data_IF_040470122807
#
_entry.id   IF_040470122807
#
_cell.length_a   1.000
_cell.length_b   1.000
_cell.length_c   1.000
_cell.angle_alpha   90.00
_cell.angle_beta   90.00
_cell.angle_gamma   90.00
#
_symmetry.space_group_name_H-M   'P 1'
#
loop_
_entity.id
_entity.type
_entity.pdbx_description
1 polymer ?
#
# COMPACT_ATOMS: atom_id res chain seq x y z
N UNK A 1 2.99 18.35 11.56
CA UNK A 1 2.53 17.21 10.37
C UNK A 1 3.11 16.64 9.59
N UNK A 2 4.58 17.52 9.01
CA UNK A 2 5.37 16.39 8.13
C UNK A 2 5.90 15.53 8.86
N UNK A 3 6.54 15.30 10.13
CA UNK A 3 7.02 14.36 10.21
C UNK A 3 6.16 12.91 10.81
N UNK A 4 5.28 12.65 10.92
CA UNK A 4 4.04 12.02 10.82
C UNK A 4 3.58 11.54 9.40
N UNK A 5 3.55 12.25 8.72
CA UNK A 5 3.72 11.96 7.33
C UNK A 5 4.49 10.99 6.37
N UNK A 6 5.97 11.48 7.45
CA UNK A 6 6.94 10.86 6.63
C UNK A 6 7.17 9.41 7.26
N UNK A 7 7.01 9.41 8.67
CA UNK A 7 6.98 7.83 8.87
C UNK A 7 5.94 6.84 8.74
N UNK A 8 4.95 7.59 8.35
CA UNK A 8 3.07 6.90 8.14
C UNK A 8 3.48 6.10 6.58
N UNK A 9 4.46 7.43 5.80
CA UNK A 9 4.50 6.69 3.72
C UNK A 9 5.73 5.73 4.08
N UNK A 10 6.55 5.39 5.12
CA UNK A 10 7.50 4.76 4.56
C UNK A 10 7.17 3.25 5.30
N UNK A 11 5.40 3.05 5.15
CA UNK A 11 5.45 1.87 5.92
C UNK A 11 4.97 0.52 4.54
N UNK A 12 5.31 -0.19 4.30
CA UNK A 12 5.43 -1.65 3.24
C UNK A 12 4.29 -1.83 3.18
N UNK A 13 3.28 -1.43 2.64
CA UNK A 13 1.77 -1.61 2.76
C UNK A 13 1.96 -2.61 2.05
N UNK A 14 2.32 -2.67 0.62
CA UNK A 14 2.15 -3.79 -0.55
C UNK A 14 3.25 -5.10 -0.08
N UNK A 15 3.85 -4.93 0.98
CA UNK A 15 4.29 -5.85 1.40
C UNK A 15 3.59 -6.89 2.54
N UNK A 16 3.23 -6.09 3.40
CA UNK A 16 2.16 -6.49 4.92
C UNK A 16 0.61 -7.20 4.09
N UNK A 17 0.28 -6.09 2.84
CA UNK A 17 -0.61 -6.79 2.82
C UNK A 17 -0.57 -8.61 2.06
N UNK A 18 0.45 -8.89 1.43
CA UNK A 18 0.75 -10.09 0.90
C UNK A 18 1.35 -11.00 2.26
N UNK A 19 2.49 -10.68 3.40
CA UNK A 19 2.51 -11.23 4.25
C UNK A 19 1.25 -11.45 4.98
N UNK A 20 0.53 -10.52 5.43
CA UNK A 20 -0.70 -11.36 6.34
C UNK A 20 -1.73 -12.21 5.35
N UNK A 21 -1.78 -11.92 3.96
CA UNK A 21 -2.23 -12.93 3.50
C UNK A 21 -1.87 -14.08 3.07
N UNK A 22 -0.74 -14.47 3.01
CA UNK A 22 0.22 -15.33 2.70
C UNK A 22 0.53 -16.13 3.85
N UNK A 23 0.37 -15.06 4.89
CA UNK A 23 0.32 -16.01 6.47
C UNK A 23 -0.82 -16.58 6.90
N UNK A 24 -1.93 -16.05 6.73
CA UNK A 24 -3.29 -17.01 6.87
C UNK A 24 -3.19 -18.09 5.57
N UNK A 25 -3.39 -17.81 4.26
CA UNK A 25 -3.19 -18.88 3.70
C UNK A 25 -2.28 -20.40 4.20
N UNK A 26 -1.01 -19.71 4.39
CA UNK A 26 -0.18 -21.18 5.20
C UNK A 26 -0.97 -21.65 6.00
N UNK A 27 -1.72 -20.94 6.60
CA UNK A 27 -2.96 -21.80 8.27
C UNK A 27 -3.87 -22.31 7.35
N UNK A 28 -4.32 -21.96 6.48
CA UNK A 28 -5.34 -22.50 5.34
C UNK A 28 -6.77 -21.69 6.20
N UNK A 29 -6.57 -20.55 6.28
CA UNK A 29 -7.34 -19.05 7.13
C UNK A 29 -7.62 -18.40 5.83
N UNK A 30 -8.92 -17.64 6.17
CA UNK A 30 -9.62 -16.74 5.18
C UNK A 30 -8.23 -15.37 5.48
N UNK A 31 -8.51 -14.38 5.34
CA UNK A 31 -8.12 -12.21 5.81
C UNK A 31 -8.91 -12.02 6.03
N UNK A 32 -9.70 -12.25 6.89
CA UNK A 32 -10.51 -11.19 7.15
C UNK A 32 -10.07 -9.80 7.26
N UNK A 33 -9.26 -9.74 7.70
CA UNK A 33 -9.15 -7.51 7.75
C UNK A 33 -8.24 -7.25 6.62
N UNK A 34 -7.40 -8.30 5.91
CA UNK A 34 -6.93 -7.92 4.62
C UNK A 34 -7.76 -6.93 3.96
N UNK A 35 -8.66 -6.49 3.44
CA UNK A 35 -9.15 -5.80 2.44
C UNK A 35 -9.80 -3.95 3.44
N UNK A 36 -10.01 -4.59 4.77
CA UNK A 36 -10.25 -3.48 5.70
C UNK A 36 -9.17 -2.71 5.78
N UNK A 37 -8.07 -3.46 6.41
CA UNK A 37 -6.62 -2.47 6.11
C UNK A 37 -6.05 -1.94 5.31
N UNK A 38 -6.30 -2.76 4.15
CA UNK A 38 -5.80 -2.21 3.14
C UNK A 38 -6.36 -1.18 2.48
N UNK A 39 -8.09 -0.68 2.77
CA UNK A 39 -8.72 0.24 2.58
C UNK A 39 -8.21 1.58 3.76
N UNK A 40 -8.35 1.12 5.29
CA UNK A 40 -8.01 2.10 5.81
C UNK A 40 -6.23 2.69 5.36
N UNK A 41 -5.56 1.95 5.21
CA UNK A 41 -4.32 2.42 4.61
C UNK A 41 -4.15 3.18 3.63
N UNK A 42 -5.27 3.16 2.20
CA UNK A 42 -5.03 3.77 1.14
C UNK A 42 -5.70 5.41 1.90
N UNK A 43 -6.95 5.22 2.77
CA UNK A 43 -7.19 6.51 3.21
C UNK A 43 -6.41 7.58 4.04
N UNK A 44 -5.76 7.13 4.92
CA UNK A 44 -4.73 7.34 6.09
C UNK A 44 -3.80 8.26 5.12
N UNK A 45 -3.00 7.33 4.54
CA UNK A 45 -2.07 7.85 3.42
C UNK A 45 -2.18 9.26 2.42
N UNK A 46 -3.55 8.31 1.80
CA UNK A 46 -4.24 9.73 1.17
C UNK A 46 -4.55 11.02 1.37
N UNK A 47 -5.16 11.18 2.77
CA UNK A 47 -5.45 12.22 3.42
C UNK A 47 -3.92 12.73 3.87
N UNK A 48 -3.03 11.94 4.30
CA UNK A 48 -1.94 12.40 4.53
C UNK A 48 -1.07 13.15 3.49
N UNK A 49 -0.94 12.77 2.24
CA UNK A 49 -0.57 13.04 1.37
C UNK A 49 -1.26 14.15 0.74
N UNK A 50 -2.20 14.97 1.07
CA UNK A 50 -3.07 16.31 0.70
C UNK A 50 -2.10 17.59 1.19
N UNK A 51 -0.92 16.95 2.20
CA UNK A 51 -0.15 17.91 2.65
C UNK A 51 0.90 18.70 2.08
N UNK A 52 1.47 17.03 1.13
CA UNK A 52 2.89 17.25 0.55
C UNK A 52 2.63 17.79 -0.80
N UNK A 53 3.76 17.96 -1.79
CA UNK A 53 4.28 17.81 -2.90
C UNK A 53 3.87 16.73 -3.76
N UNK A 54 3.03 16.52 -4.74
CA UNK A 54 2.34 15.51 -5.51
C UNK A 54 3.61 14.36 -6.30
N UNK A 55 5.19 15.28 -6.36
CA UNK A 55 5.89 14.12 -6.36
C UNK A 55 6.21 13.80 -5.54
N UNK A 56 6.73 14.02 -4.31
CA UNK A 56 7.16 13.40 -3.21
C UNK A 56 5.98 12.11 -3.08
N UNK A 57 4.66 11.80 -3.10
CA UNK A 57 3.88 11.09 -3.02
C UNK A 57 4.75 9.49 -4.21
N UNK A 58 5.40 10.18 -5.29
CA UNK A 58 5.43 9.57 -6.23
C UNK A 58 6.22 8.35 -5.55
N UNK A 59 7.58 9.58 -5.56
CA UNK A 59 8.74 9.39 -4.88
C UNK A 59 9.20 8.20 -3.67
N UNK A 60 8.34 8.72 -2.77
CA UNK A 60 8.18 7.51 -1.44
C UNK A 60 7.07 6.15 -1.91
N UNK A 61 6.16 6.53 -2.73
CA UNK A 61 5.62 4.94 -3.17
C UNK A 61 6.19 4.05 -3.85
N UNK A 62 6.98 4.49 -4.89
CA UNK A 62 8.09 4.23 -5.45
C UNK A 62 9.37 3.51 -4.47
N UNK A 63 9.98 4.06 -3.77
CA UNK A 63 10.93 3.56 -2.62
C UNK A 63 10.36 2.52 -1.40
N UNK A 64 8.91 2.61 -1.32
CA UNK A 64 8.26 1.99 -0.70
C UNK A 64 8.30 0.33 -1.81
N UNK A 65 8.02 0.49 -2.31
CA UNK A 65 7.34 -0.72 -3.48
C UNK A 65 8.92 -1.22 -3.57
N UNK A 66 10.23 -1.04 -3.78
CA UNK A 66 11.12 -1.30 -3.91
C UNK A 66 11.97 -1.77 -2.37
N UNK A 67 11.33 -1.45 -1.89
CA UNK A 67 11.56 -2.17 0.09
C UNK A 67 10.42 -3.24 0.10
N UNK A 68 9.53 -3.28 -0.10
CA UNK A 68 8.45 -3.99 -0.32
C UNK A 68 8.88 -5.50 -0.87
N UNK A 69 9.42 -5.06 -1.99
CA UNK A 69 9.88 -6.19 -2.87
C UNK A 69 10.97 -6.87 -2.35
N UNK A 70 11.78 -5.96 -1.64
CA UNK A 70 13.14 -6.88 -0.60
C UNK A 70 12.32 -7.69 0.57
N UNK A 71 11.62 -7.01 0.76
CA UNK A 71 10.77 -7.94 2.19
C UNK A 71 10.14 -8.88 1.98
N UNK A 72 9.10 -8.84 0.59
CA UNK A 72 8.57 -10.09 0.36
C UNK A 72 9.54 -11.18 -0.23
N UNK A 73 10.59 -10.82 -0.86
CA UNK A 73 11.65 -11.46 -1.32
C UNK A 73 12.49 -12.38 0.10
N UNK A 74 12.54 -11.84 1.07
CA UNK A 74 13.44 -12.57 2.39
C UNK A 74 11.80 -13.24 3.11
N UNK A 75 11.03 -12.96 3.46
CA UNK A 75 10.56 -13.62 4.12
C UNK A 75 8.78 -13.97 3.79
N UNK A 76 8.22 -14.01 2.27
CA UNK A 76 7.28 -14.65 1.86
C UNK A 76 7.62 -15.38 0.69
N UNK A 77 7.71 -17.13 0.86
CA UNK A 77 7.92 -17.98 -0.23
C UNK A 77 7.25 -17.54 -1.57
N UNK A 78 7.93 -18.07 -2.47
CA UNK A 78 7.62 -17.64 -3.73
C UNK A 78 6.92 -19.10 -4.51
N UNK A 79 5.68 -19.58 -3.71
CA UNK A 79 4.83 -19.95 -4.05
C UNK A 79 4.07 -20.18 -5.02
N UNK A 80 4.25 -20.58 -6.43
CA UNK A 80 3.84 -20.85 -7.68
C UNK A 80 1.71 -21.51 -7.45
N UNK A 81 1.69 -21.73 -6.54
CA UNK A 81 0.02 -22.03 -6.25
C UNK A 81 -0.81 -21.05 -5.86
N UNK A 82 -0.31 -20.29 -5.06
CA UNK A 82 -0.59 -19.28 -4.31
C UNK A 82 -0.57 -18.01 -5.37
N UNK A 83 0.21 -17.25 -5.71
CA UNK A 83 1.04 -16.46 -6.51
C UNK A 83 1.15 -16.71 -8.13
N UNK A 84 -0.33 -17.07 -8.58
CA UNK A 84 -0.25 -17.55 -10.03
C UNK A 84 -0.17 -16.35 -10.90
N UNK A 85 -0.35 -16.67 -11.96
CA UNK A 85 0.21 -15.58 -13.19
C UNK A 85 1.58 -14.75 -13.20
N UNK A 86 1.97 -14.23 -12.44
CA UNK A 86 2.94 -13.01 -12.35
C UNK A 86 3.88 -13.13 -10.93
N UNK A 87 3.76 -14.08 -10.14
CA UNK A 87 4.75 -14.45 -8.99
C UNK A 87 4.45 -13.35 -8.11
N UNK A 88 5.06 -14.05 -6.90
CA UNK A 88 5.22 -13.24 -5.79
C UNK A 88 5.87 -11.23 -5.88
N UNK A 89 6.29 -11.45 -6.47
CA UNK A 89 6.87 -10.38 -7.17
C UNK A 89 5.89 -9.54 -7.80
N UNK A 90 5.43 -9.98 -8.89
CA UNK A 90 4.24 -9.04 -9.78
C UNK A 90 3.40 -8.78 -8.61
N UNK A 91 3.04 -9.81 -7.44
CA UNK A 91 1.54 -9.51 -6.52
C UNK A 91 1.68 -8.38 -6.43
N UNK A 92 3.31 -8.00 -5.85
CA UNK A 92 3.48 -7.01 -5.04
C UNK A 92 3.35 -5.68 -5.54
N UNK A 93 4.46 -5.97 -6.81
CA UNK A 93 3.72 -4.44 -7.61
C UNK A 93 2.14 -4.37 -7.61
N UNK A 94 1.75 -4.82 -7.93
CA UNK A 94 0.39 -4.83 -8.46
C UNK A 94 -0.24 -4.20 -7.11
N UNK A 95 0.21 -4.86 -6.34
CA UNK A 95 -0.41 -4.09 -4.82
C UNK A 95 -0.16 -2.59 -4.74
N UNK A 96 1.04 -2.43 -4.71
CA UNK A 96 1.69 -1.15 -4.87
C UNK A 96 0.91 0.24 -5.80
N UNK A 97 0.75 -0.47 -6.80
CA UNK A 97 0.12 0.20 -8.19
C UNK A 97 -1.20 0.78 -7.28
N UNK A 98 -2.09 -0.41 -7.27
CA UNK A 98 -3.44 0.06 -6.19
C UNK A 98 -3.42 1.30 -5.17
N UNK A 99 -2.64 0.71 -4.37
CA UNK A 99 -2.06 1.17 -2.81
C UNK A 99 -2.20 3.04 -3.76
N UNK A 100 -1.12 2.99 -4.68
CA UNK A 100 -0.86 4.48 -4.88
C UNK A 100 -1.95 5.04 -5.85
N UNK A 101 -2.51 4.35 -6.61
CA UNK A 101 -3.97 5.24 -7.47
C UNK A 101 -4.97 5.29 -6.38
N UNK A 102 -5.33 4.78 -4.93
CA UNK A 102 -6.36 4.70 -3.98
C UNK A 102 -5.81 6.04 -3.26
N UNK A 103 -4.21 6.16 -2.81
CA UNK A 103 -3.79 7.38 -2.75
C UNK A 103 -4.25 8.60 -3.38
N UNK A 104 -4.06 8.84 -4.45
CA UNK A 104 -4.31 9.93 -5.20
C UNK A 104 -5.71 9.99 -5.31
N UNK A 105 -6.75 9.13 -5.39
CA UNK A 105 -7.95 9.07 -5.46
C UNK A 105 -8.73 10.38 -4.26
N UNK A 106 -8.31 9.03 -2.98
CA UNK A 106 -8.51 9.85 -1.57
C UNK A 106 -7.82 11.67 -1.49
N UNK A 107 -6.57 11.58 -1.99
CA UNK A 107 -5.55 13.10 -2.20
C UNK A 107 -6.55 14.01 -2.45
N UNK A 108 -7.05 13.85 -4.14
CA UNK A 108 -8.28 14.54 -5.05
C UNK A 108 -9.50 14.69 -4.54
N UNK A 109 -10.26 13.89 -3.83
CA UNK A 109 -11.29 13.87 -3.03
C UNK A 109 -11.38 14.90 -2.42
N UNK A 110 -10.57 14.70 -1.26
CA UNK A 110 -10.23 15.48 0.27
C UNK A 110 -10.23 16.99 -0.56
N UNK A 111 -9.06 17.44 -1.63
CA UNK A 111 -8.59 18.51 -1.83
C UNK A 111 -9.90 19.29 -2.49
N UNK A 112 -11.02 18.62 -3.08
CA UNK A 112 -11.96 19.23 -3.93
C UNK A 112 -12.72 19.87 -2.91
N UNK A 113 -13.29 18.80 -1.98
CA UNK A 113 -14.39 18.94 -0.78
C UNK A 113 -13.57 19.87 -0.18
N UNK A 114 -12.37 20.55 0.25
CA UNK A 114 -12.07 21.54 1.02
C UNK A 114 -12.03 22.59 0.44
N UNK A 115 -11.67 22.73 -1.09
CA UNK A 115 -12.50 23.97 -1.73
C UNK A 115 -13.93 24.29 -1.56
N UNK A 116 -14.53 23.58 -1.62
CA UNK A 116 -16.01 23.71 -1.38
C UNK A 116 -16.71 24.94 -0.36
N UNK A 117 -15.42 24.46 0.58
CA UNK A 117 -15.86 25.24 1.94
C UNK A 117 -15.46 26.80 2.16
N UNK A 118 -14.86 27.32 0.77
CA UNK A 118 -13.85 28.21 0.97
C UNK A 118 -14.37 29.53 -0.21
#
# INVERSE_FOLDING_TARGET
>A
MKVAWFFLSFVPVPFLFHFYEYGQHSQRKEAPFLMIGFLLAIILAGVAATQVKIILVFLINLITMIFSLFLAASFIPNDPYWFTVVGRNGAVVFIAIIYLIGQLLVRWIVRVAGRNHV
#
